data_IF_953524536723
#
_entry.id   IF_953524536723
#
_cell.length_a   1.000
_cell.length_b   1.000
_cell.length_c   1.000
_cell.angle_alpha   90.00
_cell.angle_beta   90.00
_cell.angle_gamma   90.00
#
_symmetry.space_group_name_H-M   'P 1'
#
loop_
_entity.id
_entity.type
_entity.pdbx_description
1 polymer ?
#
# COMPACT_ATOMS: atom_id res chain seq x y z
N UNK A 1 -57.03 -44.55 9.68
CA UNK A 1 -56.07 -44.47 9.70
C UNK A 1 -56.10 -43.09 9.76
N UNK A 2 -55.16 -42.23 10.50
CA UNK A 2 -55.68 -40.39 10.85
C UNK A 2 -54.32 -40.18 9.99
N UNK A 3 -54.56 -39.51 9.43
CA UNK A 3 -53.33 -38.82 8.36
C UNK A 3 -53.18 -37.90 8.79
N UNK A 4 -51.55 -37.70 9.14
CA UNK A 4 -50.77 -36.58 9.83
C UNK A 4 -50.40 -35.70 8.70
N UNK A 5 -51.23 -34.43 8.51
CA UNK A 5 -50.11 -33.22 7.41
C UNK A 5 -48.93 -32.55 8.30
N UNK A 6 -48.10 -32.84 7.74
CA UNK A 6 -47.12 -31.99 8.26
C UNK A 6 -46.85 -31.01 7.37
N UNK A 7 -46.63 -29.86 8.20
CA UNK A 7 -46.74 -28.85 7.28
C UNK A 7 -44.91 -28.33 7.52
N UNK A 8 -44.57 -28.23 6.45
CA UNK A 8 -43.04 -28.19 5.97
C UNK A 8 -43.21 -26.35 6.16
N UNK A 9 -42.63 -25.98 7.59
CA UNK A 9 -42.44 -24.34 7.37
C UNK A 9 -40.94 -23.93 6.92
N UNK A 10 -41.90 -23.30 5.05
CA UNK A 10 -40.59 -22.92 4.62
C UNK A 10 -39.72 -21.61 5.23
N UNK A 11 -38.78 -21.54 6.27
CA UNK A 11 -37.56 -20.27 6.51
C UNK A 11 -37.27 -19.60 5.42
N UNK A 12 -37.99 -18.44 5.11
CA UNK A 12 -37.12 -17.49 3.96
C UNK A 12 -35.56 -17.43 4.24
N UNK A 13 -34.95 -18.14 3.01
CA UNK A 13 -33.09 -17.74 3.13
C UNK A 13 -32.88 -16.50 3.21
N UNK A 14 -32.16 -15.69 4.16
CA UNK A 14 -31.60 -14.41 4.39
C UNK A 14 -30.59 -14.14 3.48
N UNK A 15 -30.67 -13.47 2.26
CA UNK A 15 -30.02 -12.57 1.07
C UNK A 15 -28.97 -12.37 2.74
N UNK A 16 -27.79 -12.43 2.09
CA UNK A 16 -26.83 -12.69 2.58
C UNK A 16 -26.15 -10.73 2.04
N UNK A 17 -26.37 -9.91 3.19
CA UNK A 17 -26.09 -8.61 2.51
C UNK A 17 -24.65 -8.75 1.28
N UNK A 18 -24.84 -7.52 0.27
CA UNK A 18 -23.39 -7.18 -0.30
C UNK A 18 -22.31 -7.17 0.67
N UNK A 19 -20.98 -7.90 0.41
CA UNK A 19 -20.19 -7.72 1.60
C UNK A 19 -19.29 -5.29 1.15
N UNK A 20 -19.78 -5.24 2.07
CA UNK A 20 -18.87 -3.71 2.05
C UNK A 20 -17.69 -3.54 1.21
N UNK A 21 -17.51 -2.87 0.19
CA UNK A 21 -16.89 -2.19 -0.86
C UNK A 21 -15.40 -1.84 -0.24
N UNK A 22 -15.56 -0.77 0.89
CA UNK A 22 -15.06 -0.12 1.38
C UNK A 22 -15.02 -1.00 3.06
N UNK A 23 -13.53 -0.88 3.52
CA UNK A 23 -13.42 -1.56 5.07
C UNK A 23 -12.30 -0.88 5.73
N UNK A 24 -12.89 -0.51 6.83
CA UNK A 24 -11.91 0.76 7.82
C UNK A 24 -11.49 0.03 9.26
N UNK A 25 -10.64 0.08 9.39
CA UNK A 25 -9.91 0.20 10.74
C UNK A 25 -9.65 1.94 11.45
N UNK A 26 -9.72 1.67 12.60
CA UNK A 26 -9.59 2.66 13.86
C UNK A 26 -8.80 2.59 15.08
N UNK A 27 -8.09 2.79 15.31
CA UNK A 27 -7.65 3.20 17.40
C UNK A 27 -7.89 3.99 17.96
N UNK A 28 -8.93 4.79 17.62
CA UNK A 28 -8.96 6.12 17.89
C UNK A 28 -7.93 7.13 17.98
N UNK A 29 -7.06 7.26 17.08
CA UNK A 29 -6.13 7.80 17.30
C UNK A 29 -5.75 8.20 15.68
N UNK A 30 -5.66 6.81 14.52
CA UNK A 30 -5.55 6.74 13.10
C UNK A 30 -6.72 6.04 12.70
N UNK A 31 -6.84 6.56 11.61
CA UNK A 31 -8.05 5.54 10.89
C UNK A 31 -7.46 5.11 9.28
N UNK A 32 -7.80 3.98 8.98
CA UNK A 32 -6.71 3.66 7.71
C UNK A 32 -8.05 2.79 7.14
N UNK A 33 -8.72 3.04 5.86
CA UNK A 33 -9.63 2.46 4.87
C UNK A 33 -8.88 1.93 3.81
N UNK A 34 -9.42 0.08 3.13
CA UNK A 34 -8.99 -0.40 1.90
C UNK A 34 -10.18 -0.46 0.84
N UNK A 35 -9.89 -0.56 -0.15
CA UNK A 35 -11.00 -0.84 -0.98
C UNK A 35 -10.63 -2.63 -1.54
N UNK A 36 -11.67 -3.00 -0.93
CA UNK A 36 -12.27 -4.46 -1.04
C UNK A 36 -13.00 -4.79 -3.01
N UNK A 37 -13.48 -3.62 -3.44
CA UNK A 37 -13.40 -3.53 -4.96
C UNK A 37 -12.64 -3.79 -5.84
N UNK A 38 -11.29 -2.98 -5.12
CA UNK A 38 -10.07 -3.07 -6.18
C UNK A 38 -8.39 -3.57 -5.02
N UNK A 39 -8.70 -4.99 -5.24
CA UNK A 39 -7.64 -5.92 -4.45
C UNK A 39 -7.30 -5.23 -2.88
N UNK A 40 -8.14 -4.83 -2.60
CA UNK A 40 -8.01 -4.14 -1.18
C UNK A 40 -6.64 -3.55 -1.04
N UNK A 41 -6.28 -2.20 -1.96
CA UNK A 41 -5.57 -1.85 -1.65
C UNK A 41 -6.13 -0.37 -0.76
N UNK A 42 -5.10 0.53 -0.54
CA UNK A 42 -4.96 1.31 0.54
C UNK A 42 -5.56 2.71 -0.21
N UNK A 43 -6.78 3.13 0.00
CA UNK A 43 -7.22 4.34 -0.13
C UNK A 43 -7.56 5.62 0.39
N UNK A 44 -7.78 5.35 1.85
CA UNK A 44 -7.77 6.43 3.14
C UNK A 44 -6.52 5.98 4.14
N UNK A 45 -5.57 7.06 4.71
CA UNK A 45 -5.11 7.56 5.31
C UNK A 45 -5.79 8.55 6.32
N UNK A 46 -6.11 8.94 7.74
CA UNK A 46 -6.41 10.15 8.62
C UNK A 46 -6.33 9.83 10.10
N UNK A 47 -5.78 10.59 10.51
CA UNK A 47 -5.41 11.08 11.59
C UNK A 47 -6.95 11.51 12.72
N UNK A 48 -6.94 11.14 13.75
CA UNK A 48 -8.45 11.69 14.47
C UNK A 48 -8.25 12.49 15.35
N UNK A 49 -9.32 13.51 15.67
CA UNK A 49 -10.53 13.35 15.27
C UNK A 49 -10.64 14.02 13.87
N UNK A 50 -9.40 14.76 13.02
CA UNK A 50 -9.64 15.78 12.68
C UNK A 50 -10.24 14.58 11.09
N UNK A 51 -9.72 13.49 10.87
CA UNK A 51 -10.28 12.71 9.85
C UNK A 51 -10.13 13.01 8.06
N UNK A 52 -9.31 13.52 8.14
CA UNK A 52 -9.01 14.02 6.77
C UNK A 52 -7.98 13.13 5.83
N UNK A 53 -8.89 12.31 5.13
CA UNK A 53 -7.90 11.78 4.26
C UNK A 53 -6.67 12.36 3.40
N UNK A 54 -5.31 11.84 3.45
CA UNK A 54 -4.30 12.11 2.71
C UNK A 54 -3.89 11.53 1.65
N UNK A 55 -4.81 10.63 1.11
CA UNK A 55 -4.54 9.92 0.13
C UNK A 55 -5.26 10.36 -1.42
N UNK A 56 -4.66 9.91 -2.37
CA UNK A 56 -5.02 10.20 -3.62
C UNK A 56 -5.63 8.43 -4.26
N UNK A 57 -6.65 8.55 -4.89
CA UNK A 57 -7.46 7.70 -5.37
C UNK A 57 -8.43 7.93 -6.43
N UNK A 58 -7.96 8.86 -7.04
CA UNK A 58 -8.75 9.58 -8.46
C UNK A 58 -9.49 7.90 -9.20
N UNK A 59 -7.97 7.08 -9.27
CA UNK A 59 -8.77 6.16 -10.40
C UNK A 59 -7.45 4.74 -9.67
N UNK A 60 -7.52 3.62 -10.15
CA UNK A 60 -7.42 2.62 -9.63
C UNK A 60 -5.69 2.18 -9.39
N UNK A 61 -5.11 2.87 -10.20
CA UNK A 61 -3.65 2.99 -10.13
C UNK A 61 -3.11 4.13 -9.28
N UNK A 62 -4.01 4.64 -8.35
CA UNK A 62 -3.65 5.30 -7.72
C UNK A 62 -4.38 4.90 -6.26
N UNK A 63 -3.31 4.51 -5.21
CA UNK A 63 -3.51 3.83 -3.92
C UNK A 63 -1.96 3.52 -3.20
N UNK A 64 -2.52 3.65 -1.99
CA UNK A 64 -0.97 2.70 -1.82
C UNK A 64 -1.10 1.39 -1.93
N UNK A 65 -0.21 0.85 -2.99
CA UNK A 65 -0.08 -0.79 -3.82
C UNK A 65 0.92 -1.27 -3.66
N UNK A 66 0.71 -2.41 -3.87
CA UNK A 66 1.85 -2.95 -5.06
C UNK A 66 1.97 -2.83 -6.38
N UNK A 67 2.91 -3.26 -6.62
CA UNK A 67 3.30 -3.04 -8.37
C UNK A 67 4.88 -3.75 -8.65
N UNK A 68 4.53 -4.38 -9.59
CA UNK A 68 5.56 -5.32 -9.75
C UNK A 68 6.08 -5.47 -11.29
N UNK A 69 7.24 -5.64 -12.18
CA UNK A 69 7.15 -5.03 -13.22
C UNK A 69 8.73 -6.13 -13.69
N UNK A 70 7.96 -6.83 -15.02
CA UNK A 70 8.72 -8.35 -15.81
C UNK A 70 9.00 -7.95 -16.69
N UNK A 71 9.25 -8.70 -17.62
CA UNK A 71 9.29 -8.88 -18.82
C UNK A 71 8.10 -8.69 -19.99
N UNK A 72 8.78 -7.59 -21.29
CA UNK A 72 7.89 -7.47 -22.25
C UNK A 72 7.01 -8.68 -22.44
N UNK A 73 5.04 -8.25 -22.78
CA UNK A 73 4.61 -9.40 -22.59
C UNK A 73 3.71 -8.76 -24.15
N UNK A 74 3.78 -7.92 -24.51
CA UNK A 74 2.89 -7.62 -25.85
C UNK A 74 1.61 -6.70 -25.70
N UNK A 75 1.87 -6.47 -24.25
CA UNK A 75 0.85 -5.46 -24.00
C UNK A 75 1.01 -4.34 -24.24
N UNK A 76 0.09 -3.08 -24.42
CA UNK A 76 -0.11 -1.74 -24.85
C UNK A 76 -0.50 -0.52 -23.79
N UNK A 77 0.26 0.28 -23.32
CA UNK A 77 -0.35 1.08 -22.16
C UNK A 77 -0.54 2.25 -22.78
N UNK A 78 -1.45 3.00 -23.44
CA UNK A 78 -1.69 4.29 -24.11
C UNK A 78 -1.21 3.94 -25.28
N UNK A 79 -1.54 2.96 -26.11
CA UNK A 79 -0.63 2.30 -27.37
C UNK A 79 0.82 2.72 -27.69
N UNK A 80 1.89 2.86 -26.45
CA UNK A 80 2.98 2.71 -25.59
C UNK A 80 3.32 1.14 -25.55
N UNK A 81 3.65 0.15 -26.15
CA UNK A 81 4.71 -1.26 -25.87
C UNK A 81 4.86 -1.41 -24.30
N UNK A 82 3.90 -1.77 -23.55
CA UNK A 82 4.43 -2.04 -22.16
C UNK A 82 4.79 -3.52 -21.72
N UNK A 83 4.58 -4.06 -20.55
CA UNK A 83 5.45 -5.15 -20.30
C UNK A 83 4.33 -5.85 -18.90
N UNK A 84 5.19 -7.08 -18.56
CA UNK A 84 4.15 -7.77 -17.38
C UNK A 84 4.49 -6.93 -15.81
N UNK A 85 3.24 -6.38 -15.64
CA UNK A 85 2.98 -5.28 -14.55
C UNK A 85 1.76 -6.07 -13.58
N UNK A 86 1.84 -6.75 -12.89
CA UNK A 86 0.70 -6.41 -11.41
C UNK A 86 0.89 -5.96 -10.87
N UNK A 87 -0.43 -5.23 -10.67
CA UNK A 87 -1.10 -4.30 -9.86
C UNK A 87 -2.32 -4.72 -9.29
N UNK A 88 -2.11 -4.10 -7.47
CA UNK A 88 -3.06 -4.54 -6.91
C UNK A 88 -4.23 -4.32 -6.56
N UNK A 89 -4.62 -2.66 -7.38
CA UNK A 89 -5.72 -2.18 -7.00
C UNK A 89 -6.47 -2.16 -8.57
N UNK A 90 -5.82 -2.39 -9.29
CA UNK A 90 -6.56 -2.58 -10.75
C UNK A 90 -5.49 -1.97 -12.22
N UNK A 91 -5.97 -2.16 -13.50
CA UNK A 91 -5.80 -1.76 -14.74
C UNK A 91 -5.62 -0.36 -15.05
N UNK A 92 -5.09 0.88 -15.79
CA UNK A 92 -5.60 2.16 -16.35
C UNK A 92 -6.42 2.32 -16.95
N UNK A 93 -7.67 1.23 -17.33
CA UNK A 93 -9.08 1.14 -18.06
C UNK A 93 -9.82 1.25 -16.93
N UNK A 94 -9.30 1.01 -15.44
CA UNK A 94 -10.68 0.85 -14.40
C UNK A 94 -10.73 -0.84 -14.28
N UNK A 95 -10.43 -1.45 -14.50
CA UNK A 95 -10.78 -3.05 -14.46
C UNK A 95 -10.32 -3.34 -12.78
N UNK A 96 -10.79 -3.85 -12.19
CA UNK A 96 -10.63 -4.11 -10.90
C UNK A 96 -9.89 -5.31 -10.61
N UNK A 97 -8.63 -5.26 -9.63
CA UNK A 97 -8.20 -6.55 -8.93
C UNK A 97 -9.21 -7.21 -7.95
N UNK A 98 -9.05 -8.50 -7.83
CA UNK A 98 -10.04 -9.21 -7.29
C UNK A 98 -9.71 -9.53 -6.04
N UNK A 99 -10.70 -9.94 -4.71
CA UNK A 99 -10.18 -10.06 -3.55
C UNK A 99 -10.67 -11.23 -3.53
N UNK A 100 -9.82 -12.30 -2.90
CA UNK A 100 -10.11 -13.95 -2.74
C UNK A 100 -10.07 -14.15 -1.22
N UNK A 101 -9.93 -13.14 -0.29
CA UNK A 101 -9.82 -13.08 1.38
C UNK A 101 -9.70 -11.98 1.40
N UNK A 102 -10.77 -12.23 2.64
CA UNK A 102 -10.62 -10.84 3.85
C UNK A 102 -10.52 -11.51 5.41
N UNK A 103 -9.83 -11.21 6.03
CA UNK A 103 -10.07 -11.68 7.56
C UNK A 103 -9.61 -10.63 8.38
N UNK A 104 -10.28 -10.07 9.05
CA UNK A 104 -10.22 -9.41 10.54
C UNK A 104 -9.64 -9.94 12.08
N UNK A 105 -8.95 -9.68 12.53
CA UNK A 105 -8.39 -9.63 14.01
C UNK A 105 -8.57 -9.10 14.05
N UNK A 106 -8.35 -8.77 16.20
CA UNK A 106 -8.70 -8.23 17.23
C UNK A 106 -7.77 -6.55 16.75
N UNK A 107 -7.22 -6.34 16.05
CA UNK A 107 -6.59 -5.21 15.91
C UNK A 107 -5.95 -4.96 14.08
N UNK A 108 -6.59 -6.02 13.64
CA UNK A 108 -5.78 -5.98 12.12
C UNK A 108 -6.94 -6.21 11.13
N UNK A 109 -6.28 -6.34 10.25
CA UNK A 109 -7.13 -6.75 9.02
C UNK A 109 -6.04 -7.51 7.74
N UNK A 110 -6.31 -8.98 6.84
CA UNK A 110 -6.16 -9.50 6.52
C UNK A 110 -6.46 -9.38 5.27
N UNK A 111 -6.16 -8.66 3.80
CA UNK A 111 -5.97 -9.15 2.67
C UNK A 111 -5.59 -9.72 1.79
N UNK A 112 -5.98 -10.96 0.58
CA UNK A 112 -5.01 -11.32 -0.22
C UNK A 112 -5.99 -11.09 -1.64
N UNK A 113 -5.57 -10.87 -2.56
CA UNK A 113 -6.20 -10.31 -3.89
C UNK A 113 -5.01 -11.40 -5.26
N UNK A 114 -5.97 -11.87 -6.43
CA UNK A 114 -5.71 -11.60 -7.58
C UNK A 114 -4.83 -10.38 -8.29
N UNK A 115 -4.06 -9.78 -8.52
CA UNK A 115 -3.96 -8.63 -9.33
C UNK A 115 -3.94 -8.83 -10.83
N UNK A 116 -3.95 -7.47 -11.39
CA UNK A 116 -4.35 -6.94 -12.83
C UNK A 116 -2.93 -6.90 -13.05
N UNK A 117 -2.75 -7.16 -14.66
CA UNK A 117 -1.56 -6.46 -15.51
C UNK A 117 -1.79 -5.28 -16.15
N UNK A 118 -1.02 -4.05 -15.68
CA UNK A 118 -1.63 -3.14 -15.84
C UNK A 118 -1.67 -2.39 -16.94
N UNK A 119 -1.27 -2.82 -17.94
CA UNK A 119 -1.67 -2.19 -19.61
C UNK A 119 -2.90 -3.18 -20.25
N UNK A 120 -2.55 -4.91 -20.12
CA UNK A 120 -3.74 -5.27 -20.65
C UNK A 120 -4.54 -5.61 -19.92
N UNK A 121 -5.26 -5.57 -18.68
CA UNK A 121 -6.50 -5.58 -17.66
C UNK A 121 -6.62 -7.36 -17.85
N UNK A 122 -5.62 -7.84 -17.87
CA UNK A 122 -5.46 -9.46 -17.67
C UNK A 122 -5.15 -9.64 -16.06
N UNK A 123 -6.12 -10.45 -15.74
CA UNK A 123 -6.06 -10.81 -14.21
C UNK A 123 -4.54 -12.03 -14.36
N UNK A 124 -3.56 -11.83 -13.48
CA UNK A 124 -2.45 -12.79 -13.34
C UNK A 124 -2.71 -13.99 -12.18
N UNK A 125 -3.67 -14.80 -12.92
CA UNK A 125 -4.08 -15.53 -11.77
C UNK A 125 -2.63 -16.55 -11.37
N UNK A 126 -1.49 -16.50 -11.55
CA UNK A 126 -0.06 -16.93 -10.71
C UNK A 126 0.79 -15.81 -9.60
N UNK A 127 -0.06 -14.52 -9.86
CA UNK A 127 0.67 -14.10 -8.67
C UNK A 127 -0.66 -13.74 -7.56
N UNK A 128 -0.07 -14.03 -6.12
CA UNK A 128 -0.99 -13.33 -5.25
C UNK A 128 -0.05 -11.99 -4.50
N UNK A 129 -1.32 -11.26 -4.05
CA UNK A 129 -1.03 -9.92 -3.55
C UNK A 129 -1.30 -10.21 -2.36
N UNK A 130 -0.61 -10.15 -1.02
CA UNK A 130 -1.71 -10.00 0.37
C UNK A 130 -0.61 -9.07 1.30
N UNK A 131 -2.06 -8.39 2.40
CA UNK A 131 -1.22 -7.62 2.89
C UNK A 131 -1.99 -8.10 4.43
N UNK A 132 -1.10 -7.17 5.68
CA UNK A 132 -1.65 -7.26 7.13
C UNK A 132 -1.59 -6.51 7.31
N UNK A 133 -2.56 -5.10 8.20
CA UNK A 133 -2.64 -4.04 8.62
C UNK A 133 -2.71 -4.40 10.39
N UNK A 134 -1.84 -3.34 11.02
CA UNK A 134 -2.48 -3.62 12.15
C UNK A 134 -2.14 -1.96 12.93
N UNK A 135 -2.94 -1.69 13.55
CA UNK A 135 -2.83 -0.20 14.00
C UNK A 135 -2.01 0.31 15.91
N UNK A 136 -1.06 1.03 15.47
CA UNK A 136 -0.44 0.99 17.13
C UNK A 136 -0.18 2.10 17.03
N UNK A 137 -0.71 3.08 18.01
CA UNK A 137 -0.75 4.68 18.56
C UNK A 137 -1.14 5.33 17.20
N UNK A 138 -0.04 6.63 17.02
CA UNK A 138 -0.54 7.23 15.66
C UNK A 138 0.08 6.54 14.61
N UNK A 139 0.42 5.32 14.30
CA UNK A 139 0.88 4.98 13.37
C UNK A 139 0.13 3.06 12.89
N UNK A 140 -0.06 3.20 11.28
CA UNK A 140 -0.25 2.34 10.76
C UNK A 140 0.72 1.01 10.66
N UNK A 141 0.64 -0.16 10.36
CA UNK A 141 2.22 -0.79 10.21
C UNK A 141 1.40 -1.75 8.68
N UNK A 142 2.03 -2.13 7.94
CA UNK A 142 1.50 -2.98 6.61
C UNK A 142 2.21 -3.53 6.74
N UNK A 143 2.68 -5.52 6.69
CA UNK A 143 3.25 -5.91 5.89
C UNK A 143 2.65 -6.13 4.72
N UNK A 144 3.48 -6.68 3.37
CA UNK A 144 3.39 -6.86 2.17
C UNK A 144 3.85 -8.08 1.78
N UNK A 145 3.13 -8.95 1.14
CA UNK A 145 3.42 -10.10 0.41
C UNK A 145 3.21 -10.44 -0.69
N UNK A 146 4.06 -10.61 -2.14
CA UNK A 146 3.97 -11.16 -3.44
C UNK A 146 4.64 -12.34 -3.54
N UNK A 147 3.82 -13.16 -3.87
CA UNK A 147 3.72 -14.54 -4.47
C UNK A 147 3.64 -14.94 -5.61
N UNK A 148 4.87 -15.09 -6.24
CA UNK A 148 4.34 -15.62 -7.86
C UNK A 148 4.64 -17.35 -7.93
N UNK A 149 3.77 -17.97 -8.93
CA UNK A 149 3.82 -19.46 -8.96
C UNK A 149 4.05 -19.67 -10.22
N UNK A 150 4.10 -18.50 -11.54
CA UNK A 150 4.33 -18.94 -12.66
C UNK A 150 5.75 -19.75 -13.09
N UNK A 151 5.78 -19.36 -14.52
CA UNK A 151 7.17 -20.31 -15.04
C UNK A 151 7.87 -19.75 -15.51
N UNK A 152 7.61 -18.66 -16.24
CA UNK A 152 8.06 -17.66 -16.36
C UNK A 152 9.57 -16.96 -15.38
N UNK A 153 10.60 -17.05 -16.10
CA UNK A 153 11.56 -15.90 -15.41
C UNK A 153 11.14 -14.24 -15.79
N UNK A 154 11.03 -13.00 -15.00
CA UNK A 154 11.36 -12.17 -15.51
C UNK A 154 12.34 -11.32 -15.13
N UNK A 155 12.94 -10.68 -15.76
CA UNK A 155 14.50 -10.27 -15.22
C UNK A 155 14.49 -9.20 -14.60
N UNK A 156 15.47 -8.52 -13.58
CA UNK A 156 15.97 -7.75 -13.00
C UNK A 156 15.20 -6.24 -13.30
N UNK A 157 14.36 -5.94 -12.47
CA UNK A 157 13.53 -4.61 -12.98
C UNK A 157 13.43 -3.86 -11.47
N UNK A 158 13.12 -2.25 -11.70
CA UNK A 158 12.71 -1.91 -10.37
C UNK A 158 11.35 -2.34 -9.72
N UNK A 159 11.17 -2.78 -8.81
CA UNK A 159 9.42 -3.19 -8.48
C UNK A 159 9.11 -2.19 -7.45
N UNK A 160 7.86 -1.58 -6.98
CA UNK A 160 7.55 -0.47 -6.48
C UNK A 160 6.64 -1.21 -5.38
N UNK A 161 7.40 -1.06 -3.68
CA UNK A 161 7.02 -1.95 -2.72
C UNK A 161 6.78 -0.99 -1.50
N UNK A 162 5.43 -0.33 -1.58
CA UNK A 162 4.41 -0.07 -3.16
C UNK A 162 4.80 1.19 -3.41
N UNK A 163 4.04 1.73 -4.37
CA UNK A 163 3.54 2.96 -5.03
C UNK A 163 2.88 3.69 -3.48
N UNK A 164 2.95 4.54 -3.53
CA UNK A 164 2.32 5.59 -2.68
C UNK A 164 1.70 6.81 -3.57
N UNK A 165 0.44 7.38 -3.34
CA UNK A 165 -0.25 8.48 -4.07
C UNK A 165 -0.94 9.07 -2.63
N UNK A 166 -0.56 10.35 -2.87
CA UNK A 166 -1.03 10.89 -1.84
C UNK A 166 -1.52 12.47 -2.48
N UNK A 167 -2.69 13.23 -1.87
CA UNK A 167 -3.21 14.74 -2.15
C UNK A 167 -2.48 15.09 -2.83
N UNK A 168 -2.71 15.51 -3.97
CA UNK A 168 -1.93 16.90 -4.70
C UNK A 168 -1.67 18.28 -4.10
N UNK A 169 -2.68 18.41 -2.92
CA UNK A 169 -2.28 19.45 -1.65
C UNK A 169 -0.95 19.30 -0.93
N UNK A 170 -0.25 18.34 -0.88
CA UNK A 170 0.77 18.24 -0.14
C UNK A 170 1.98 18.17 -1.39
N UNK A 171 2.38 19.36 -1.40
CA UNK A 171 3.61 19.87 -2.17
C UNK A 171 4.76 19.42 -2.16
N UNK A 172 5.32 19.38 -0.77
CA UNK A 172 6.52 19.48 -0.20
C UNK A 172 7.09 17.69 0.40
N UNK A 173 7.76 17.08 -0.81
CA UNK A 173 8.53 16.15 -0.49
C UNK A 173 9.07 16.59 1.05
N UNK A 174 9.35 15.72 1.82
CA UNK A 174 10.12 15.64 2.67
C UNK A 174 11.08 14.18 3.22
N UNK A 175 12.61 14.29 3.52
CA UNK A 175 12.95 13.08 3.61
C UNK A 175 14.25 13.19 3.69
N UNK A 176 15.44 12.43 4.46
CA UNK A 176 17.26 12.53 4.66
C UNK A 176 17.74 11.91 3.51
N UNK A 177 18.48 13.29 2.43
CA UNK A 177 18.92 13.02 1.35
C UNK A 177 20.77 12.57 2.07
N UNK A 178 21.13 12.84 3.33
CA UNK A 178 22.81 12.77 3.80
C UNK A 178 23.29 11.68 3.50
N UNK A 179 24.68 11.36 3.79
CA UNK A 179 25.47 9.67 4.03
C UNK A 179 25.42 9.94 5.89
N UNK A 180 25.09 10.28 6.38
CA UNK A 180 24.94 10.03 7.97
C UNK A 180 23.29 10.17 8.54
N UNK A 181 22.44 8.70 8.16
CA UNK A 181 21.54 8.95 8.47
C UNK A 181 21.11 8.61 9.77
N UNK A 182 20.29 9.43 10.37
CA UNK A 182 19.53 9.15 11.84
C UNK A 182 20.48 9.77 13.54
N UNK A 183 21.43 11.07 12.75
CA UNK A 183 22.13 11.68 13.75
C UNK A 183 21.32 13.18 14.20
N UNK A 184 20.26 13.18 13.48
CA UNK A 184 19.36 14.42 13.62
C UNK A 184 19.81 15.89 12.51
N UNK A 185 20.78 15.08 11.31
CA UNK A 185 20.83 16.10 10.29
C UNK A 185 19.80 16.76 9.67
N UNK A 186 19.65 18.40 9.27
CA UNK A 186 18.57 18.40 8.34
C UNK A 186 18.16 17.65 7.88
N UNK A 187 16.63 17.61 7.46
CA UNK A 187 15.66 17.14 6.03
C UNK A 187 16.16 18.14 4.73
N UNK A 188 15.67 17.12 3.87
CA UNK A 188 15.70 17.85 2.61
C UNK A 188 14.06 18.17 2.38
N UNK A 189 13.26 19.18 1.80
CA UNK A 189 12.25 19.65 1.53
C UNK A 189 12.20 20.04 0.04
N UNK A 190 11.98 18.76 -1.00
CA UNK A 190 11.69 19.52 -2.73
C UNK A 190 10.09 19.25 -3.06
N UNK A 191 9.90 19.81 -4.20
CA UNK A 191 8.75 19.60 -5.12
C UNK A 191 9.57 18.80 -5.98
N UNK A 192 9.24 17.40 -6.21
CA UNK A 192 9.49 16.78 -7.39
C UNK A 192 8.59 17.17 -8.79
N UNK A 193 9.17 17.04 -10.06
CA UNK A 193 8.57 17.55 -11.17
C UNK A 193 7.94 16.40 -11.90
N UNK A 194 7.92 16.45 -13.24
CA UNK A 194 7.28 15.49 -14.32
C UNK A 194 8.27 15.51 -15.43
N UNK A 195 9.02 14.41 -15.44
CA UNK A 195 8.18 12.55 -15.35
C UNK A 195 9.12 12.34 -13.98
N UNK A 196 8.92 10.90 -14.15
CA UNK A 196 9.29 10.32 -12.84
C UNK A 196 11.05 10.62 -12.90
N UNK A 197 11.24 10.77 -11.36
CA UNK A 197 12.62 11.72 -10.79
C UNK A 197 13.23 10.06 -9.69
N UNK A 198 14.53 10.21 -9.89
CA UNK A 198 15.11 9.23 -9.02
C UNK A 198 15.65 10.02 -7.45
N UNK A 199 15.16 9.71 -6.19
CA UNK A 199 15.47 10.44 -4.89
C UNK A 199 16.55 9.35 -4.11
N UNK A 200 17.50 9.69 -3.32
CA UNK A 200 18.19 8.57 -2.30
C UNK A 200 17.69 8.81 -0.64
N UNK A 201 16.82 8.26 -0.38
CA UNK A 201 16.45 8.30 1.28
C UNK A 201 17.03 7.22 2.32
N UNK A 202 18.32 7.90 2.68
CA UNK A 202 19.03 7.13 3.20
C UNK A 202 18.56 6.81 4.88
N UNK A 203 17.82 7.38 5.21
CA UNK A 203 16.95 7.25 6.41
C UNK A 203 15.63 5.85 6.40
N UNK A 204 15.39 5.54 5.14
CA UNK A 204 14.27 4.69 5.01
C UNK A 204 12.94 5.08 4.88
N UNK A 205 12.62 6.31 4.94
CA UNK A 205 11.74 6.39 4.98
C UNK A 205 11.81 8.10 4.16
N UNK A 206 10.45 8.90 3.64
CA UNK A 206 10.49 9.82 2.96
C UNK A 206 8.23 10.44 3.20
N UNK A 207 7.74 11.57 3.09
CA UNK A 207 6.37 12.05 3.11
C UNK A 207 6.48 12.83 2.02
N UNK A 208 5.10 13.27 2.37
CA UNK A 208 4.56 14.81 1.40
C UNK A 208 4.12 15.94 2.73
N UNK A 209 4.31 16.96 2.93
CA UNK A 209 3.45 17.86 4.00
C UNK A 209 2.88 18.97 2.98
N UNK A 210 2.08 19.33 3.78
CA UNK A 210 0.49 20.73 3.05
C UNK A 210 1.92 21.79 3.65
N UNK A 211 0.68 23.29 3.95
CA UNK A 211 1.09 24.05 3.69
C UNK A 211 1.15 24.43 5.13
N UNK A 212 0.46 23.58 6.32
CA UNK A 212 0.43 24.10 7.15
C UNK A 212 1.63 23.39 8.07
N UNK A 213 2.44 22.42 7.04
CA UNK A 213 3.63 21.43 7.61
C UNK A 213 3.15 20.13 8.06
N UNK A 214 2.26 19.58 8.02
CA UNK A 214 1.79 18.85 8.31
C UNK A 214 1.65 17.88 7.09
N UNK A 215 1.02 16.64 7.08
CA UNK A 215 0.89 15.60 5.92
C UNK A 215 1.57 14.11 6.58
N UNK A 216 1.73 13.11 5.02
CA UNK A 216 1.95 11.65 5.22
C UNK A 216 3.09 10.92 5.01
N UNK A 217 3.98 10.69 6.24
CA UNK A 217 5.27 9.69 6.29
C UNK A 217 5.04 8.72 5.87
N UNK A 218 5.50 7.85 5.00
CA UNK A 218 6.30 6.24 5.22
C UNK A 218 7.30 6.22 5.25
N UNK A 219 7.38 4.94 6.25
CA UNK A 219 8.83 4.65 6.70
C UNK A 219 8.79 2.89 5.80
N UNK A 220 10.27 2.55 5.05
CA UNK A 220 10.33 1.78 4.43
C UNK A 220 11.71 1.12 4.42
N UNK A 221 11.63 0.16 5.73
CA UNK A 221 12.91 -0.34 5.65
C UNK A 221 13.05 -1.37 4.83
N UNK A 222 14.61 -0.97 4.35
CA UNK A 222 15.50 -2.03 3.52
C UNK A 222 15.69 -1.13 2.24
N UNK A 223 14.89 -0.08 2.19
CA UNK A 223 14.82 0.81 0.51
C UNK A 223 15.43 2.06 1.08
N UNK A 224 16.34 2.51 -0.46
CA UNK A 224 17.14 3.84 0.41
C UNK A 224 16.58 4.23 -1.19
N UNK A 225 16.18 3.99 -2.02
CA UNK A 225 16.33 4.45 -3.18
C UNK A 225 14.57 4.80 -3.85
N UNK A 226 14.20 6.17 -4.57
CA UNK A 226 12.44 6.26 -4.18
C UNK A 226 12.91 6.53 -6.22
N UNK A 227 11.31 6.25 -6.65
CA UNK A 227 10.71 7.33 -8.18
C UNK A 227 10.47 8.24 -6.97
N UNK A 228 9.84 9.28 -7.98
CA UNK A 228 8.78 10.49 -7.53
C UNK A 228 8.49 10.96 -8.76
N UNK A 229 7.23 11.59 -8.60
CA UNK A 229 6.70 12.57 -9.48
C UNK A 229 5.52 13.67 -8.72
N UNK A 230 5.01 14.81 -9.49
CA UNK A 230 4.02 15.12 -9.17
C UNK A 230 3.16 15.58 -10.32
N UNK A 231 2.25 15.03 -10.74
CA UNK A 231 1.14 15.43 -11.61
C UNK A 231 0.04 16.07 -11.45
N UNK A 232 0.20 17.67 -12.40
CA UNK A 232 -0.23 18.68 -11.66
C UNK A 232 -2.10 18.58 -12.39
N UNK A 233 -2.97 19.34 -11.34
CA UNK A 233 -4.27 18.62 -11.41
C UNK A 233 -5.52 19.11 -10.08
N UNK A 234 -6.23 18.59 -10.20
CA UNK A 234 -7.09 19.14 -9.31
C UNK A 234 -6.99 18.04 -7.64
N UNK A 235 -6.89 19.27 -6.75
CA UNK A 235 -6.28 18.37 -5.07
C UNK A 235 -7.64 17.42 -4.68
N UNK A 236 -7.69 16.63 -3.55
CA UNK A 236 -8.01 16.13 -3.22
C UNK A 236 -8.03 14.28 -3.10
N UNK A 237 -9.15 13.53 -2.33
CA UNK A 237 -8.93 11.97 -2.83
C UNK A 237 -9.30 11.42 -4.24
N UNK A 238 -10.17 12.62 -5.04
CA UNK A 238 -10.49 12.00 -5.87
C UNK A 238 -10.43 12.81 -7.12
N UNK A 239 -9.57 13.96 -6.78
CA UNK A 239 -8.70 15.06 -7.31
C UNK A 239 -7.81 14.20 -8.88
N UNK A 240 -7.85 14.87 -9.99
CA UNK A 240 -6.57 14.12 -10.63
C UNK A 240 -4.97 14.63 -10.64
N UNK A 241 -4.88 15.22 -10.13
CA UNK A 241 -3.36 15.51 -9.56
C UNK A 241 -3.34 14.78 -8.60
N UNK A 242 -1.56 14.56 -8.38
CA UNK A 242 -1.20 13.67 -6.99
C UNK A 242 0.28 13.98 -7.05
N UNK A 243 0.41 14.07 -5.84
CA UNK A 243 2.43 13.92 -5.69
C UNK A 243 2.47 12.55 -5.11
N UNK A 244 3.52 11.74 -5.84
CA UNK A 244 3.57 10.01 -5.69
C UNK A 244 5.22 10.13 -5.63
N UNK A 245 5.28 9.20 -4.85
CA UNK A 245 6.78 8.40 -4.39
C UNK A 245 6.40 6.72 -4.46
N UNK A 246 7.13 6.37 -4.46
CA UNK A 246 7.29 4.89 -4.29
C UNK A 246 8.80 4.71 -3.96
N UNK A 247 9.12 3.97 -2.89
CA UNK A 247 10.48 2.68 -2.61
C UNK A 247 10.94 1.61 -3.36
N UNK A 248 12.07 1.78 -4.35
CA UNK A 248 12.06 0.68 -5.38
C UNK A 248 13.40 0.09 -5.24
N UNK A 249 12.92 -1.46 -5.44
CA UNK A 249 14.12 -2.59 -5.57
C UNK A 249 14.33 -3.00 -6.71
N UNK A 250 16.06 -3.35 -7.01
CA UNK A 250 16.29 -3.70 -8.68
C UNK A 250 15.92 -5.59 -7.80
N UNK A 251 14.95 -6.23 -8.65
CA UNK A 251 14.70 -7.73 -8.24
C UNK A 251 14.54 -8.17 -9.24
N UNK A 252 14.60 -9.71 -9.24
CA UNK A 252 14.62 -10.26 -10.37
C UNK A 252 13.46 -11.48 -9.94
N UNK A 253 12.13 -11.98 -10.65
CA UNK A 253 11.03 -12.62 -10.19
C UNK A 253 11.04 -13.89 -11.16
N UNK A 254 11.32 -14.98 -10.45
CA UNK A 254 11.47 -16.00 -10.63
C UNK A 254 10.57 -17.11 -10.43
N UNK A 255 10.34 -19.01 -10.71
CA UNK A 255 9.04 -19.43 -10.87
C UNK A 255 9.21 -19.79 -8.93
N UNK A 256 8.61 -19.28 -8.06
CA UNK A 256 8.02 -19.65 -6.69
C UNK A 256 9.03 -18.34 -6.04
N UNK A 257 8.83 -17.29 -6.55
CA UNK A 257 9.23 -16.52 -5.85
C UNK A 257 8.18 -15.55 -4.84
N UNK A 258 8.76 -15.55 -3.62
CA UNK A 258 8.05 -15.24 -2.51
C UNK A 258 8.95 -13.67 -1.98
N UNK A 259 8.05 -12.43 -2.00
CA UNK A 259 8.80 -11.33 -1.75
C UNK A 259 8.20 -10.67 -0.07
N UNK A 260 8.56 -10.64 1.12
CA UNK A 260 7.58 -9.71 2.30
C UNK A 260 8.31 -8.57 2.33
N UNK A 261 7.68 -7.57 2.66
CA UNK A 261 8.00 -6.22 2.82
C UNK A 261 7.01 -5.90 4.13
N UNK A 262 7.37 -4.54 4.61
CA UNK A 262 6.64 -3.83 5.66
C UNK A 262 6.81 -2.61 5.34
N UNK A 263 5.75 -1.41 5.60
CA UNK A 263 5.85 0.07 5.82
C UNK A 263 4.99 -0.12 7.07
N UNK A 264 5.60 1.67 7.40
CA UNK A 264 4.93 2.21 8.39
C UNK A 264 3.78 3.85 8.31
N UNK A 265 2.81 3.64 8.28
CA UNK A 265 2.64 5.02 7.80
C UNK A 265 1.93 5.80 9.30
N UNK A 266 2.24 7.27 8.83
CA UNK A 266 1.80 8.18 10.40
C UNK A 266 1.72 9.47 9.23
N UNK A 267 0.79 10.41 10.69
CA UNK A 267 0.43 11.58 9.85
C UNK A 267 1.47 12.38 10.82
N UNK A 268 1.67 13.86 10.71
CA UNK A 268 2.67 15.02 11.41
C UNK A 268 3.37 15.65 10.73
N UNK A 269 4.49 16.68 11.33
CA UNK A 269 5.54 17.41 10.71
C UNK A 269 6.49 16.39 10.45
N UNK A 270 7.34 16.43 9.39
CA UNK A 270 8.45 16.24 9.49
C UNK A 270 9.16 15.49 10.70
N UNK A 271 9.25 16.63 11.65
CA UNK A 271 9.93 15.95 12.70
C UNK A 271 9.30 15.08 13.60
N UNK A 272 8.49 15.08 13.70
CA UNK A 272 7.53 14.24 14.24
C UNK A 272 7.22 12.48 13.19
N UNK A 273 7.30 12.61 12.30
CA UNK A 273 7.24 11.85 11.73
C UNK A 273 8.62 11.00 11.56
N UNK A 274 9.75 11.64 11.50
CA UNK A 274 11.35 11.16 11.52
C UNK A 274 11.39 10.45 12.96
N UNK A 275 11.16 11.54 14.00
CA UNK A 275 11.12 10.96 15.20
C UNK A 275 10.30 9.10 15.66
N UNK A 276 9.28 9.11 15.09
CA UNK A 276 8.21 8.11 15.30
C UNK A 276 8.92 7.03 14.62
N UNK A 277 9.62 6.99 13.35
CA UNK A 277 10.04 6.39 12.28
C UNK A 277 11.32 5.70 13.03
N UNK A 278 12.09 6.93 13.42
CA UNK A 278 13.75 6.05 14.33
C UNK A 278 13.15 5.77 15.58
N UNK A 279 11.80 5.91 16.74
CA UNK A 279 11.83 4.59 17.53
C UNK A 279 11.24 3.54 17.46
N UNK A 280 10.45 3.37 16.12
CA UNK A 280 10.19 2.35 15.51
C UNK A 280 11.46 1.34 15.16
N UNK A 281 12.54 1.87 14.06
CA UNK A 281 13.87 1.76 13.85
C UNK A 281 14.80 1.07 15.52
N UNK A 282 14.82 1.46 16.15
CA UNK A 282 15.29 1.55 17.48
C UNK A 282 15.04 0.28 18.38
N UNK A 283 13.27 0.15 18.14
CA UNK A 283 12.52 -1.12 18.68
C UNK A 283 12.69 -2.38 17.54
N UNK A 284 12.52 -2.07 16.86
CA UNK A 284 13.48 -3.66 15.39
C UNK A 284 14.75 -3.96 15.53
N UNK A 285 15.47 -3.24 16.22
CA UNK A 285 17.09 -3.62 16.45
C UNK A 285 16.88 -4.14 17.85
N UNK A 286 15.99 -3.46 18.47
CA UNK A 286 16.23 -4.36 20.62
C UNK A 286 16.20 -5.61 19.79
N UNK A 287 16.87 -6.66 20.85
CA UNK A 287 17.15 -7.73 21.46
C UNK A 287 15.26 -8.00 21.58
N UNK A 288 14.84 -9.82 20.93
CA UNK A 288 13.69 -9.66 20.88
C UNK A 288 13.92 -10.34 22.57
N UNK A 289 13.08 -10.16 23.59
CA UNK A 289 13.26 -10.82 25.29
C UNK A 289 13.38 -12.36 24.75
N UNK A 290 14.45 -12.95 25.26
CA UNK A 290 14.07 -14.51 25.18
C UNK A 290 12.85 -14.59 25.80
N UNK A 291 12.55 -15.84 24.82
CA UNK A 291 12.01 -16.77 25.02
C UNK A 291 11.27 -17.37 26.10
N UNK A 292 11.74 -17.01 27.57
CA UNK A 292 11.60 -17.61 28.56
C UNK A 292 10.95 -18.82 28.33
N UNK A 293 11.43 -19.82 28.38
CA UNK A 293 10.93 -21.29 28.70
C UNK A 293 9.46 -21.67 29.04
N UNK A 294 8.77 -22.55 28.25
CA UNK A 294 7.37 -22.70 28.39
C UNK A 294 7.65 -24.47 28.44
N UNK A 295 8.49 -24.75 29.78
CA UNK A 295 8.23 -26.13 29.72
C UNK A 295 7.55 -26.21 30.58
N UNK A 296 6.12 -26.68 30.27
CA UNK A 296 5.89 -28.30 31.30
C UNK A 296 4.45 -28.40 30.60
#
# INVERSE_FOLDING_TARGET
>A
MKSLLLALSLLPLAAAEPAAKEKFLSNGEVKIGVDLSSGGSVFWFSELPADRNLLNHHDRGRFIQQSYYGKPDGSKWAEKPWRWNPVQGGDYKGKPARVLETREFKNGLYVKSVPVNWASGQDIEECRMEEWISLHGKVAKIRFRFTYSGTDEHPPAHQELPAVFVDYALEDMVFYKGDKPWTGAPLAKEKPGWPNEGRNATEEWAGYVGPDGRGLGVHFPGSTHLTTYRYKGQPGPKGGGCSYFAPVRTMQIKPSFVHDYTIHLTIGTAEEMRQRFGDLRKAAAAPKPDAVGGER
#
